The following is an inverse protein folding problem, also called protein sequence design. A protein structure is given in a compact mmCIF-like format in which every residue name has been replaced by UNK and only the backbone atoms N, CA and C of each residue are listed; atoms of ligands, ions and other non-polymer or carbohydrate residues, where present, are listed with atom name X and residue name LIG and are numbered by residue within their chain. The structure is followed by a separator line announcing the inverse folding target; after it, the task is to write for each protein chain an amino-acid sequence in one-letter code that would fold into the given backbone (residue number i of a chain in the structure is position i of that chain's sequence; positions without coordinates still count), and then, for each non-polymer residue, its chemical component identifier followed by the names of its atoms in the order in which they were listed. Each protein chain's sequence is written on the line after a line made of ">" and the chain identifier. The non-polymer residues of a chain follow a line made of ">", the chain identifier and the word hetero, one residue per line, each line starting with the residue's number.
data_IF_345638133644
#
_entry.id   IF_345638133644
#
_cell.length_a   1.000
_cell.length_b   1.000
_cell.length_c   1.000
_cell.angle_alpha   90.00
_cell.angle_beta   90.00
_cell.angle_gamma   90.00
#
_symmetry.space_group_name_H-M   'P 1'
#
loop_
_entity.id
_entity.type
_entity.pdbx_description
1 polymer ?
#
# COMPACT_ATOMS: atom_id res chain seq x y z
N UNK A 1 19.91 -25.31 26.60
CA UNK A 1 20.94 -25.94 26.38
C UNK A 1 20.62 -24.60 24.58
N UNK A 2 21.21 -23.74 24.94
CA UNK A 2 21.84 -22.74 23.74
C UNK A 2 22.86 -22.85 22.99
N UNK A 3 22.79 -23.51 21.80
CA UNK A 3 24.33 -23.67 21.05
C UNK A 3 24.79 -22.66 20.60
N UNK A 4 26.55 -22.46 20.76
CA UNK A 4 26.70 -21.74 20.10
C UNK A 4 27.30 -21.78 18.76
N UNK A 5 26.78 -21.03 18.04
CA UNK A 5 27.50 -21.18 16.64
C UNK A 5 28.67 -21.64 16.35
N UNK A 6 29.55 -20.61 16.92
CA UNK A 6 31.04 -20.77 17.09
C UNK A 6 31.41 -21.72 17.30
N UNK A 7 30.76 -23.02 18.25
CA UNK A 7 31.37 -24.24 18.70
C UNK A 7 31.00 -25.20 17.43
N UNK A 8 29.63 -25.03 16.91
CA UNK A 8 29.12 -25.96 15.21
C UNK A 8 30.47 -25.38 14.25
N UNK A 9 31.27 -24.09 14.15
CA UNK A 9 32.29 -24.45 12.83
C UNK A 9 33.35 -24.68 13.13
N UNK A 10 33.97 -25.62 14.43
CA UNK A 10 35.27 -25.37 15.05
C UNK A 10 34.99 -27.39 14.94
N UNK A 11 34.28 -27.85 15.04
CA UNK A 11 33.63 -29.47 15.03
C UNK A 11 33.57 -30.34 13.85
N UNK A 12 33.17 -29.63 13.26
CA UNK A 12 32.62 -30.07 11.60
C UNK A 12 33.40 -29.30 10.57
N UNK A 13 34.26 -29.88 9.84
CA UNK A 13 34.65 -29.51 8.56
C UNK A 13 32.78 -30.21 7.72
N UNK A 14 32.14 -29.33 6.94
CA UNK A 14 30.97 -29.03 6.91
C UNK A 14 31.28 -29.87 5.38
N UNK A 15 30.73 -30.89 5.51
CA UNK A 15 30.65 -31.61 3.95
C UNK A 15 29.94 -30.52 2.74
N UNK A 16 30.93 -30.31 1.54
CA UNK A 16 30.69 -29.62 1.10
C UNK A 16 29.39 -29.71 0.28
N UNK A 17 28.40 -31.00 0.51
CA UNK A 17 27.26 -31.81 0.06
C UNK A 17 26.20 -31.29 1.31
N UNK A 18 26.43 -30.96 2.68
CA UNK A 18 25.54 -30.36 3.10
C UNK A 18 25.42 -28.99 3.37
N UNK A 19 26.61 -28.12 3.08
CA UNK A 19 26.29 -26.54 2.65
C UNK A 19 25.30 -26.67 1.18
N UNK A 20 25.59 -26.99 -0.08
CA UNK A 20 24.52 -27.22 -1.23
C UNK A 20 23.53 -27.72 -0.63
N UNK A 21 23.22 -28.57 0.11
CA UNK A 21 22.11 -29.00 0.55
C UNK A 21 20.93 -27.79 1.25
N UNK A 22 21.63 -27.49 2.01
CA UNK A 22 21.44 -25.69 3.02
C UNK A 22 21.17 -25.08 1.49
N UNK A 23 22.27 -24.50 1.12
CA UNK A 23 21.74 -23.59 0.41
C UNK A 23 20.66 -23.80 -0.94
N UNK A 24 20.62 -24.91 -1.00
CA UNK A 24 19.29 -25.21 -2.04
C UNK A 24 17.77 -24.98 -1.83
N UNK A 25 17.80 -25.41 0.08
CA UNK A 25 16.77 -25.30 0.60
C UNK A 25 16.50 -23.87 0.88
N UNK A 26 17.35 -23.25 1.19
CA UNK A 26 17.23 -21.15 1.13
C UNK A 26 16.49 -20.59 -0.29
N UNK A 27 17.14 -21.74 -0.92
CA UNK A 27 16.84 -20.93 -2.38
C UNK A 27 15.45 -21.47 -3.17
N UNK A 28 14.65 -22.66 -2.40
CA UNK A 28 13.58 -22.69 -2.32
C UNK A 28 12.57 -22.03 -1.78
N UNK A 29 12.89 -21.82 -0.55
CA UNK A 29 12.08 -21.44 0.73
C UNK A 29 12.26 -19.71 0.08
N UNK A 30 12.77 -18.93 -0.33
CA UNK A 30 13.40 -17.61 -1.07
C UNK A 30 12.32 -18.04 -1.89
N UNK A 31 12.33 -18.56 -3.12
CA UNK A 31 11.06 -18.90 -3.95
C UNK A 31 9.99 -19.23 -3.59
N UNK A 32 9.85 -19.31 -2.91
CA UNK A 32 8.20 -19.88 -2.52
C UNK A 32 7.84 -18.36 -1.83
N UNK A 33 8.55 -17.67 -0.77
CA UNK A 33 8.12 -16.65 -0.16
C UNK A 33 7.85 -15.67 -1.45
N UNK A 34 8.66 -15.10 -2.28
CA UNK A 34 8.35 -14.18 -3.19
C UNK A 34 7.48 -14.57 -4.55
N UNK A 35 7.28 -15.83 -4.12
CA UNK A 35 5.62 -16.50 -5.30
C UNK A 35 4.88 -15.93 -4.33
N UNK A 36 4.75 -16.15 -3.01
CA UNK A 36 3.48 -15.54 -2.17
C UNK A 36 3.37 -14.54 -2.17
N UNK A 37 4.29 -13.61 -2.19
CA UNK A 37 4.14 -11.99 -2.21
C UNK A 37 3.67 -11.28 -3.50
N UNK A 38 4.35 -12.13 -4.45
CA UNK A 38 3.94 -11.85 -6.09
C UNK A 38 2.09 -11.92 -6.18
N UNK A 39 1.96 -13.14 -5.91
CA UNK A 39 0.70 -13.72 -5.83
C UNK A 39 -0.45 -12.69 -5.16
N UNK A 40 0.30 -12.00 -3.78
CA UNK A 40 -0.97 -11.57 -3.00
C UNK A 40 -0.83 -9.95 -3.72
N UNK A 41 -0.23 -9.62 -4.34
CA UNK A 41 0.35 -8.51 -5.05
C UNK A 41 -0.49 -8.39 -6.13
N UNK A 42 -0.72 -9.37 -7.08
CA UNK A 42 -1.31 -9.76 -7.81
C UNK A 42 -3.21 -9.57 -7.65
N UNK A 43 -3.39 -10.26 -6.50
CA UNK A 43 -4.98 -10.44 -6.69
C UNK A 43 -5.31 -8.81 -5.99
N UNK A 44 -4.09 -8.54 -5.11
CA UNK A 44 -4.82 -7.18 -4.75
C UNK A 44 -5.42 -5.94 -6.18
N UNK A 45 -4.34 -6.10 -7.21
CA UNK A 45 -4.05 -5.38 -8.55
C UNK A 45 -5.77 -5.51 -9.24
N UNK A 46 -5.92 -6.96 -9.08
CA UNK A 46 -7.57 -7.43 -9.38
C UNK A 46 -8.67 -7.17 -8.99
N UNK A 47 -8.30 -7.25 -7.42
CA UNK A 47 -9.19 -6.59 -6.36
C UNK A 47 -9.47 -4.95 -6.26
N UNK A 48 -8.94 -4.03 -6.84
CA UNK A 48 -8.80 -3.12 -6.95
C UNK A 48 -9.28 -2.31 -8.29
N UNK A 49 -8.84 -2.78 -9.79
CA UNK A 49 -9.68 -3.05 -10.52
C UNK A 49 -11.63 -3.74 -10.97
N UNK A 50 -11.67 -4.82 -9.91
CA UNK A 50 -13.10 -4.74 -9.51
C UNK A 50 -13.60 -3.86 -8.82
N UNK A 51 -13.12 -3.41 -7.80
CA UNK A 51 -13.19 -1.99 -7.11
C UNK A 51 -13.51 -0.82 -7.98
N UNK A 52 -12.83 -0.46 -8.37
CA UNK A 52 -13.34 0.57 -9.97
C UNK A 52 -14.33 0.21 -10.63
N UNK A 53 -14.79 -1.04 -10.94
CA UNK A 53 -16.01 -1.27 -11.95
C UNK A 53 -17.05 -1.03 -10.98
N UNK A 54 -17.13 -1.65 -9.65
CA UNK A 54 -18.27 -1.27 -8.72
C UNK A 54 -18.49 -0.17 -8.49
N UNK A 55 -17.47 1.03 -7.90
CA UNK A 55 -17.63 2.27 -8.04
C UNK A 55 -17.82 2.95 -9.06
N UNK A 56 -17.74 2.55 -9.87
CA UNK A 56 -18.16 3.48 -11.71
C UNK A 56 -19.73 2.93 -11.42
N UNK A 57 -20.73 1.48 -10.85
CA UNK A 57 -21.70 1.70 -11.46
C UNK A 57 -22.65 1.50 -10.10
N UNK A 58 -22.31 0.62 -9.17
CA UNK A 58 -22.77 0.87 -7.97
C UNK A 58 -23.28 2.39 -7.42
N UNK A 59 -21.79 2.86 -6.82
CA UNK A 59 -22.12 4.15 -6.08
C UNK A 59 -23.29 5.14 -7.30
N UNK A 60 -23.36 5.58 -8.33
CA UNK A 60 -24.04 6.45 -9.06
C UNK A 60 -25.66 6.08 -9.48
N UNK A 61 -25.81 4.38 -9.04
CA UNK A 61 -27.35 3.85 -8.36
C UNK A 61 -27.48 4.19 -7.30
N UNK A 62 -26.86 4.46 -6.39
CA UNK A 62 -26.84 5.37 -4.94
C UNK A 62 -26.93 6.71 -5.29
N UNK A 63 -27.35 7.34 -6.33
CA UNK A 63 -26.66 8.80 -6.36
C UNK A 63 -25.56 9.63 -5.39
N UNK A 64 -24.77 8.41 -5.45
CA UNK A 64 -23.73 9.17 -4.88
C UNK A 64 -22.19 9.25 -5.86
N UNK A 65 -23.02 10.16 -6.97
CA UNK A 65 -21.87 10.96 -8.07
C UNK A 65 -20.46 11.12 -7.67
N UNK A 66 -20.13 11.68 -6.73
CA UNK A 66 -19.23 12.67 -6.55
C UNK A 66 -18.28 11.97 -5.79
N UNK A 67 -18.49 11.16 -5.29
CA UNK A 67 -17.77 10.14 -4.61
C UNK A 67 -17.67 8.36 -5.32
N UNK A 68 -18.46 8.44 -6.20
CA UNK A 68 -18.08 7.55 -7.01
C UNK A 68 -17.43 7.83 -7.78
N UNK A 69 -17.62 9.26 -8.85
CA UNK A 69 -16.41 9.85 -9.40
C UNK A 69 -15.05 9.18 -9.13
N UNK A 70 -14.53 9.80 -7.81
CA UNK A 70 -13.55 10.15 -7.05
C UNK A 70 -12.52 8.50 -6.95
N UNK A 71 -13.91 7.84 -6.33
CA UNK A 71 -13.34 6.26 -6.20
C UNK A 71 -13.01 5.66 -7.25
N UNK A 72 -14.15 5.16 -8.51
CA UNK A 72 -13.74 5.14 -9.83
C UNK A 72 -12.06 5.92 -9.88
N UNK A 73 -11.93 6.99 -10.04
CA UNK A 73 -10.69 7.52 -10.94
C UNK A 73 -9.22 7.73 -10.05
N UNK A 74 -9.70 7.05 -8.47
CA UNK A 74 -8.43 6.58 -7.50
C UNK A 74 -8.46 5.24 -8.05
N UNK A 75 -8.92 4.29 -8.02
CA UNK A 75 -9.47 2.94 -8.38
C UNK A 75 -8.40 2.37 -9.58
N UNK A 76 -8.95 3.39 -10.74
CA UNK A 76 -8.07 2.90 -12.04
C UNK A 76 -6.61 3.55 -11.97
N UNK A 77 -6.44 4.73 -11.25
CA UNK A 77 -5.01 5.46 -11.39
C UNK A 77 -4.08 4.46 -10.52
N UNK A 78 -4.61 3.91 -9.61
CA UNK A 78 -4.02 3.15 -8.73
C UNK A 78 -3.65 1.65 -9.44
N UNK A 79 -4.80 1.04 -10.29
CA UNK A 79 -4.71 0.22 -10.92
C UNK A 79 -3.67 0.21 -12.17
N UNK A 80 -3.41 0.80 -13.00
CA UNK A 80 -2.61 1.52 -13.88
C UNK A 80 -1.05 1.26 -13.32
N UNK A 81 -0.86 2.48 -12.21
CA UNK A 81 0.48 2.18 -11.84
C UNK A 81 0.52 1.25 -11.12
N UNK A 82 -0.53 0.23 -10.33
CA UNK A 82 0.23 -0.77 -10.13
C UNK A 82 0.69 -2.20 -11.00
N UNK A 83 -0.25 -2.22 -11.98
CA UNK A 83 0.25 -3.19 -13.51
C UNK A 83 1.47 -2.55 -13.61
N UNK A 84 1.93 -1.43 -14.10
CA UNK A 84 3.02 -0.91 -14.52
C UNK A 84 4.41 -1.41 -13.44
N UNK A 85 4.12 -1.04 -12.11
CA UNK A 85 5.05 -1.71 -10.78
C UNK A 85 5.04 -2.81 -10.97
N UNK A 86 4.14 -4.06 -11.05
CA UNK A 86 4.07 -5.65 -11.45
C UNK A 86 5.08 -6.04 -12.37
N UNK A 87 5.02 -5.02 -13.57
CA UNK A 87 6.20 -5.67 -14.52
C UNK A 87 7.07 -5.28 -14.54
N UNK A 88 7.37 -4.41 -13.54
CA UNK A 88 8.55 -3.63 -13.15
C UNK A 88 9.47 -4.91 -12.08
N UNK A 89 8.87 -5.47 -11.22
CA UNK A 89 9.14 -6.57 -10.44
C UNK A 89 9.60 -7.78 -10.92
N UNK A 90 8.78 -7.99 -12.19
CA UNK A 90 8.94 -9.47 -13.11
C UNK A 90 10.47 -8.76 -13.70
N UNK A 91 10.83 -7.77 -13.90
CA UNK A 91 12.05 -7.70 -14.77
C UNK A 91 13.17 -7.85 -14.16
N UNK A 92 13.36 -8.10 -12.55
CA UNK A 92 14.44 -8.05 -11.65
C UNK A 92 15.44 -9.19 -12.20
N UNK A 93 16.42 -9.34 -12.52
CA UNK A 93 17.21 -10.15 -13.50
C UNK A 93 17.16 -11.48 -12.19
N UNK A 94 16.88 -12.65 -12.32
CA UNK A 94 16.66 -14.37 -11.86
C UNK A 94 18.13 -14.97 -12.10
N UNK A 95 19.03 -14.53 -13.35
CA UNK A 95 20.41 -15.25 -13.02
C UNK A 95 21.18 -14.46 -12.17
N UNK A 96 20.86 -14.13 -11.43
CA UNK A 96 21.70 -13.51 -10.53
C UNK A 96 21.64 -14.45 -9.14
N UNK A 97 22.70 -14.04 -8.40
CA UNK A 97 22.91 -14.86 -6.92
C UNK A 97 21.49 -14.99 -5.93
N UNK A 98 20.81 -15.88 -5.17
CA UNK A 98 19.87 -15.96 -4.55
C UNK A 98 20.34 -14.38 -3.42
N UNK A 99 21.16 -14.24 -3.08
CA UNK A 99 20.87 -13.03 -2.57
C UNK A 99 20.94 -11.68 -2.96
N UNK A 100 21.59 -11.78 -3.80
CA UNK A 100 21.01 -10.57 -4.81
C UNK A 100 20.03 -10.21 -5.03
N UNK A 101 18.99 -11.08 -5.75
CA UNK A 101 17.86 -11.48 -5.85
C UNK A 101 16.61 -10.90 -4.71
N UNK A 102 17.17 -11.53 -4.03
CA UNK A 102 16.14 -10.78 -2.59
C UNK A 102 16.47 -9.69 -2.44
N UNK A 103 17.59 -8.97 -1.90
CA UNK A 103 18.65 -7.62 -1.93
C UNK A 103 17.28 -6.67 -2.51
N UNK A 104 17.49 -7.43 -4.14
CA UNK A 104 16.96 -6.42 -5.07
C UNK A 104 15.12 -6.00 -4.74
N UNK A 105 14.48 -7.03 -4.62
CA UNK A 105 13.22 -7.30 -4.48
C UNK A 105 12.77 -6.59 -3.34
N UNK A 106 13.62 -6.63 -2.02
CA UNK A 106 13.29 -6.16 -1.00
C UNK A 106 13.37 -4.86 -0.85
N UNK A 107 14.35 -4.03 -2.11
CA UNK A 107 14.94 -2.60 -2.15
C UNK A 107 13.68 -1.98 -2.94
N UNK A 108 12.90 -3.19 -4.31
CA UNK A 108 12.01 -2.48 -4.49
C UNK A 108 10.45 -2.85 -3.90
N UNK A 109 10.19 -3.51 -2.91
CA UNK A 109 9.09 -3.47 -2.12
C UNK A 109 9.22 -1.86 -1.19
N UNK A 110 10.22 -1.94 -0.96
CA UNK A 110 10.67 -0.60 0.06
C UNK A 110 9.95 0.84 -0.85
N UNK A 111 10.97 0.84 -1.92
CA UNK A 111 10.20 1.80 -2.74
C UNK A 111 9.34 1.72 -3.32
N UNK A 112 8.71 1.03 -3.22
CA UNK A 112 6.81 0.96 -3.91
C UNK A 112 6.56 1.32 -2.86
N UNK A 113 6.72 0.83 -1.18
CA UNK A 113 5.60 1.48 0.16
C UNK A 113 6.11 2.70 -0.05
N UNK A 114 7.52 3.41 -0.21
CA UNK A 114 7.35 4.68 0.02
C UNK A 114 6.72 5.79 -0.95
N UNK A 115 6.84 5.54 -2.61
CA UNK A 115 5.82 5.84 -3.74
C UNK A 115 4.41 5.78 -3.05
N UNK A 116 3.98 5.05 -3.06
CA UNK A 116 2.48 4.92 -2.97
C UNK A 116 2.02 5.78 -1.09
N UNK A 117 2.77 5.71 -0.39
CA UNK A 117 2.70 6.78 0.94
C UNK A 117 2.81 7.90 0.69
N UNK A 118 3.32 8.62 -0.85
CA UNK A 118 3.30 9.90 -1.36
C UNK A 118 2.00 10.00 -2.27
N UNK A 119 1.79 9.02 -2.67
CA UNK A 119 0.67 9.11 -3.34
C UNK A 119 -0.84 9.28 -2.72
N UNK A 120 -0.66 8.33 -1.33
CA UNK A 120 -1.96 8.27 -0.30
C UNK A 120 -1.82 9.63 0.46
N UNK A 121 -0.83 10.94 0.15
CA UNK A 121 -1.11 11.68 0.77
C UNK A 121 -2.33 13.16 -0.39
N UNK A 122 -2.33 12.40 -1.55
CA UNK A 122 -3.29 12.86 -2.47
C UNK A 122 -4.38 12.17 -2.78
N UNK A 123 -4.64 11.20 -2.12
CA UNK A 123 -5.91 10.32 -2.78
C UNK A 123 -6.91 10.48 -1.53
N UNK A 124 -6.44 10.14 -0.31
CA UNK A 124 -7.11 10.19 0.84
C UNK A 124 -7.75 12.08 1.24
N UNK A 125 -6.91 12.54 0.88
CA UNK A 125 -7.86 14.28 1.00
C UNK A 125 -8.63 14.16 0.00
N UNK A 126 -8.25 13.90 -1.25
CA UNK A 126 -9.39 13.87 -2.22
C UNK A 126 -10.57 13.33 -2.11
N UNK A 127 -10.66 11.84 -1.55
CA UNK A 127 -11.84 11.30 -1.48
C UNK A 127 -12.32 11.88 -0.06
N UNK A 128 -12.01 12.90 0.71
CA UNK A 128 -12.49 13.03 2.03
C UNK A 128 -13.69 14.09 1.85
N UNK A 129 -12.53 15.16 0.38
CA UNK A 129 -13.36 16.06 -0.77
C UNK A 129 -14.19 15.91 -1.15
N UNK A 130 -14.25 14.55 -1.71
CA UNK A 130 -15.45 14.24 -2.88
C UNK A 130 -16.61 13.56 -1.79
N UNK A 131 -16.04 13.08 -0.37
CA UNK A 131 -17.38 12.63 0.81
C UNK A 131 -17.70 14.11 1.18
N UNK A 132 -17.39 15.16 1.65
CA UNK A 132 -17.73 16.49 1.75
C UNK A 132 -18.55 16.73 0.92
N UNK A 133 -18.22 16.94 -0.47
CA UNK A 133 -19.09 17.69 -1.75
C UNK A 133 -20.33 16.72 -1.52
N UNK A 134 -20.09 15.50 -1.82
CA UNK A 134 -21.24 14.15 -1.45
C UNK A 134 -22.71 14.65 -0.83
N UNK A 135 -21.81 14.78 0.46
CA UNK A 135 -22.65 14.82 1.91
C UNK A 135 -23.44 16.57 1.42
N UNK A 136 -22.73 17.46 1.30
CA UNK A 136 -23.19 18.80 1.20
C UNK A 136 -24.50 18.84 0.02
N UNK A 137 -24.44 18.05 -0.79
CA UNK A 137 -25.11 18.03 -1.61
C UNK A 137 -26.62 17.19 -1.34
N UNK A 138 -26.24 16.74 -0.57
CA UNK A 138 -27.61 15.83 -0.26
C UNK A 138 -28.38 16.17 1.04
N UNK A 139 -29.61 15.65 1.04
CA UNK A 139 -30.59 16.36 1.95
C UNK A 139 -30.16 16.50 3.69
N UNK A 140 -29.04 15.47 4.07
CA UNK A 140 -28.63 15.46 5.51
C UNK A 140 -27.64 16.97 5.52
N UNK A 141 -26.59 16.94 4.58
CA UNK A 141 -25.97 18.14 4.34
C UNK A 141 -26.68 19.51 4.08
N UNK A 142 -27.42 19.32 3.48
CA UNK A 142 -28.45 20.25 3.22
C UNK A 142 -28.81 21.61 4.53
N UNK A 143 -29.56 20.24 5.63
CA UNK A 143 -29.64 20.58 6.90
C UNK A 143 -28.61 21.07 7.75
N UNK A 144 -27.80 20.27 7.54
CA UNK A 144 -26.42 20.77 8.33
C UNK A 144 -25.97 22.25 7.78
N UNK A 145 -26.08 22.68 6.89
CA UNK A 145 -25.72 23.81 6.20
C UNK A 145 -26.33 25.17 6.72
N UNK A 146 -27.72 24.90 6.91
CA UNK A 146 -28.96 25.53 7.52
C UNK A 146 -28.81 25.79 9.12
N UNK A 147 -27.90 25.10 9.25
CA UNK A 147 -27.83 24.96 10.85
C UNK A 147 -26.22 26.22 11.35
N UNK A 148 -26.07 26.34 10.55
CA UNK A 148 -24.66 27.28 10.18
C UNK A 148 -24.93 28.47 9.35
N UNK A 149 -26.23 28.96 8.88
CA UNK A 149 -25.94 29.93 8.00
C UNK A 149 -27.27 30.70 8.69
N UNK A 150 -26.41 31.80 8.91
CA UNK A 150 -27.42 33.44 9.47
C UNK A 150 -27.39 34.00 7.64
N UNK A 151 -29.05 34.73 7.84
CA UNK A 151 -29.42 35.30 6.61
C UNK A 151 -27.96 36.66 5.90
N UNK A 152 -27.05 37.00 6.52
CA UNK A 152 -25.79 37.55 5.84
C UNK A 152 -24.47 36.72 6.09
N UNK A 153 -24.43 35.63 6.08
CA UNK A 153 -23.36 35.11 6.66
C UNK A 153 -22.78 34.71 4.62
N UNK A 154 -21.34 34.99 4.84
CA UNK A 154 -20.04 35.07 3.44
C UNK A 154 -20.23 33.06 3.40
N UNK A 155 -20.57 33.44 1.98
CA UNK A 155 -20.66 32.00 1.30
C UNK A 155 -19.51 31.68 0.42
N UNK A 156 -18.86 30.56 0.01
CA UNK A 156 -18.21 29.90 -0.77
C UNK A 156 -18.78 28.80 -1.38
N UNK A 157 -18.99 28.83 -2.75
CA UNK A 157 -19.54 28.07 -3.63
C UNK A 157 -20.93 27.03 -2.82
N UNK A 158 -21.78 28.26 -1.86
CA UNK A 158 -22.94 27.14 -0.99
C UNK A 158 -22.93 27.00 -0.34
N UNK A 159 -21.51 26.71 0.54
CA UNK A 159 -20.60 26.80 1.71
C UNK A 159 -20.42 27.74 2.94
N UNK A 160 -21.05 28.29 3.89
CA UNK A 160 -20.61 29.13 5.08
C UNK A 160 -19.31 29.35 4.83
N UNK A 161 -18.36 30.08 4.80
CA UNK A 161 -17.16 30.52 5.33
C UNK A 161 -16.41 29.68 6.51
N UNK A 162 -16.58 29.58 7.27
CA UNK A 162 -16.49 29.08 8.45
C UNK A 162 -16.67 27.12 8.20
N UNK A 163 -17.56 27.27 7.79
CA UNK A 163 -17.57 25.54 7.55
C UNK A 163 -16.80 25.40 6.06
N UNK A 164 -16.26 26.04 5.34
CA UNK A 164 -15.22 25.76 4.50
C UNK A 164 -14.09 25.92 5.19
N UNK A 165 -13.65 26.84 5.68
CA UNK A 165 -12.41 26.49 6.65
C UNK A 165 -11.71 25.46 7.38
N UNK A 166 -13.04 25.29 8.23
CA UNK A 166 -13.00 23.78 8.87
C UNK A 166 -13.23 22.67 8.12
N UNK A 167 -13.90 22.30 6.97
CA UNK A 167 -13.53 21.55 5.60
C UNK A 167 -12.16 21.35 4.93
N UNK A 168 -11.89 22.74 4.88
CA UNK A 168 -9.98 22.92 4.91
C UNK A 168 -8.99 22.14 5.87
N UNK A 169 -9.39 23.02 7.05
CA UNK A 169 -8.37 22.12 7.76
C UNK A 169 -8.66 20.71 7.96
N UNK A 170 -9.92 19.76 8.30
CA UNK A 170 -9.83 18.69 8.14
C UNK A 170 -8.94 18.00 7.01
N UNK A 171 -9.38 18.70 5.74
CA UNK A 171 -8.42 18.21 4.58
C UNK A 171 -6.87 18.11 4.84
N UNK A 172 -6.32 19.02 5.33
CA UNK A 172 -5.24 19.32 5.69
C UNK A 172 -4.57 17.98 6.82
N UNK A 173 -5.37 18.28 7.77
CA UNK A 173 -4.61 17.16 8.52
C UNK A 173 -5.00 16.03 8.27
N UNK A 174 -5.70 15.40 7.41
CA UNK A 174 -5.99 14.25 6.50
C UNK A 174 -4.94 13.88 5.84
N UNK A 175 -4.21 15.02 5.25
CA UNK A 175 -3.23 15.18 3.85
C UNK A 175 -2.09 14.53 4.82
N UNK A 176 -1.94 15.14 5.78
CA UNK A 176 -0.02 15.55 6.67
C UNK A 176 -0.12 13.69 7.55
N UNK A 177 -1.75 13.13 7.53
CA UNK A 177 -1.56 11.69 8.35
C UNK A 177 -1.62 10.89 7.26
N UNK A 178 -1.65 11.08 6.10
CA UNK A 178 -2.28 9.92 5.46
C UNK A 178 -1.25 8.64 4.86
N UNK A 179 0.29 9.45 4.90
CA UNK A 179 1.44 8.68 4.63
C UNK A 179 2.13 7.37 5.66
N UNK A 180 1.38 8.13 7.23
CA UNK A 180 1.28 7.38 8.25
C UNK A 180 0.30 6.20 8.51
N UNK A 181 -0.57 6.47 7.69
CA UNK A 181 -2.08 5.63 7.74
C UNK A 181 -1.94 4.30 6.77
N UNK A 182 -1.54 4.74 5.51
CA UNK A 182 -0.90 3.97 4.80
C UNK A 182 -0.26 3.52 5.22
N UNK A 183 1.32 3.53 5.56
CA UNK A 183 2.35 2.70 6.38
C UNK A 183 1.67 1.56 7.30
N UNK A 184 0.86 1.87 8.12
CA UNK A 184 0.35 1.20 9.29
C UNK A 184 -0.10 -0.14 8.24
N UNK A 185 -1.14 0.58 7.37
CA UNK A 185 -1.97 -0.72 6.21
C UNK A 185 -1.22 -1.44 5.71
N UNK A 186 -0.41 -1.23 4.96
CA UNK A 186 0.78 -2.20 4.80
C UNK A 186 1.44 -3.02 5.69
N UNK A 187 2.29 -2.46 6.35
CA UNK A 187 2.88 -3.01 7.63
C UNK A 187 1.55 -3.93 8.09
N UNK A 188 0.20 -3.98 8.29
CA UNK A 188 -0.69 -4.86 8.75
C UNK A 188 -0.38 -6.21 7.88
N UNK A 189 -1.09 -5.46 6.49
CA UNK A 189 -1.10 -6.72 5.53
C UNK A 189 0.23 -7.66 5.10
N UNK A 190 1.54 -6.90 5.20
CA UNK A 190 2.46 -7.34 4.22
C UNK A 190 3.55 -7.75 5.38
N UNK A 191 3.49 -7.30 6.47
CA UNK A 191 4.92 -6.53 7.34
C UNK A 191 5.22 -8.10 7.81
N UNK A 192 4.68 -9.30 7.86
CA UNK A 192 4.94 -10.56 8.07
C UNK A 192 5.94 -11.04 6.96
N UNK A 193 5.28 -10.43 5.68
CA UNK A 193 6.14 -11.30 4.81
C UNK A 193 7.42 -10.48 4.41
N UNK A 194 7.22 -9.33 5.04
CA UNK A 194 8.53 -8.32 4.57
C UNK A 194 10.02 -8.62 5.78
N UNK A 195 9.00 -8.95 7.19
CA UNK A 195 10.18 -9.61 7.91
C UNK A 195 10.85 -10.98 7.71
N UNK A 196 10.03 -12.04 6.86
CA UNK A 196 10.68 -13.08 6.78
C UNK A 196 11.47 -13.14 5.61
N UNK A 197 11.23 -12.14 4.57
CA UNK A 197 12.25 -11.75 3.40
C UNK A 197 13.55 -11.10 4.12
N UNK A 198 13.08 -10.23 5.07
CA UNK A 198 14.58 -9.26 5.81
C UNK A 198 15.42 -10.68 6.60
N UNK A 199 14.29 -11.55 6.75
CA UNK A 199 15.23 -12.64 7.80
C UNK A 199 15.86 -13.61 7.13
N UNK A 200 15.82 -13.90 5.81
CA UNK A 200 16.32 -14.77 4.75
C UNK A 200 17.46 -14.17 4.18
N UNK A 201 17.59 -12.77 4.20
CA UNK A 201 18.33 -12.17 3.69
C UNK A 201 19.82 -12.19 4.57
N UNK A 202 19.03 -12.25 5.43
CA UNK A 202 20.37 -11.53 6.94
C UNK A 202 20.76 -13.09 7.03
N UNK A 203 20.36 -14.08 6.81
CA UNK A 203 20.64 -15.63 7.04
C UNK A 203 21.76 -15.94 6.19
N UNK A 204 21.72 -15.34 4.68
CA UNK A 204 22.23 -15.76 3.21
C UNK A 204 23.73 -15.05 3.20
N UNK A 205 23.49 -13.58 3.95
CA UNK A 205 24.47 -12.74 4.49
C UNK A 205 25.56 -13.03 5.29
N UNK A 206 24.89 -14.13 6.25
CA UNK A 206 25.81 -14.28 7.12
C UNK A 206 26.82 -15.86 6.81
N UNK A 207 26.47 -16.23 5.70
CA UNK A 207 27.01 -17.66 5.16
C UNK A 207 28.05 -16.96 4.16
N UNK A 208 27.94 -15.57 3.76
CA UNK A 208 28.92 -15.04 2.00
C UNK A 208 29.96 -14.29 2.96
#
# INVERSE_FOLDING_TARGET
>A
MTININELWQQQTINNADLEKYLHRKESESNDLLMQLANKYQANIKWIGIGALLSMIVLPLLELYYMGAALTLTFVSVYIISNKRLNALHLIDKNQSCLAYLTDYRQYLSQSQQFYGKLYQFIYPLLFVSALGQFFTGEVGEYFLLSFTDDNDAMVFGVPVLVACYSLLATGLIAISAKALYNKEVEHIYGQDFSKLDGLISELEALT
#
